data_IF_992901414202
#
_entry.id   IF_992901414202
#
_cell.length_a   1.000
_cell.length_b   1.000
_cell.length_c   1.000
_cell.angle_alpha   90.00
_cell.angle_beta   90.00
_cell.angle_gamma   90.00
#
_symmetry.space_group_name_H-M   'P 1'
#
loop_
_entity.id
_entity.type
_entity.pdbx_description
1 polymer ?
#
# COMPACT_ATOMS: atom_id res chain seq x y z
N UNK A 1 -1.11 5.63 -6.66
CA UNK A 1 0.33 5.39 -6.73
C UNK A 1 0.55 4.29 -7.60
N UNK A 2 1.52 4.08 -7.62
CA UNK A 2 2.54 2.93 -8.26
C UNK A 2 3.63 2.36 -7.34
N UNK A 3 4.03 1.69 -6.74
CA UNK A 3 4.99 1.70 -5.87
C UNK A 3 5.96 -0.29 -5.89
N UNK A 4 6.83 -0.91 -5.04
CA UNK A 4 6.78 -1.68 -4.57
C UNK A 4 6.30 -2.30 -3.11
N UNK A 5 4.96 -2.20 -2.76
CA UNK A 5 4.23 -2.30 -1.50
C UNK A 5 5.25 -3.15 -0.56
N UNK A 6 5.31 -4.48 -1.48
CA UNK A 6 5.13 -5.79 -0.67
C UNK A 6 6.81 -6.49 -0.93
N UNK A 7 8.10 -5.52 -1.43
CA UNK A 7 9.14 -5.08 -1.64
C UNK A 7 9.64 -6.43 -2.34
N UNK A 8 8.81 -7.05 -3.29
CA UNK A 8 8.70 -7.99 -4.22
C UNK A 8 9.76 -7.97 -5.71
N UNK A 9 9.68 -6.72 -5.85
CA UNK A 9 10.39 -6.14 -7.10
C UNK A 9 9.52 -6.09 -8.05
N UNK A 10 8.54 -6.16 -7.99
CA UNK A 10 7.05 -5.71 -8.46
C UNK A 10 6.61 -4.62 -8.44
N UNK A 11 6.13 -3.57 -9.25
CA UNK A 11 5.45 -2.50 -8.98
C UNK A 11 3.81 -3.03 -8.84
N UNK A 12 3.34 -2.47 -8.31
CA UNK A 12 2.10 -2.36 -7.23
C UNK A 12 0.69 -1.49 -7.72
N UNK A 13 -0.09 -0.87 -8.13
CA UNK A 13 -1.17 -0.46 -8.45
C UNK A 13 -1.58 -0.19 -7.14
N UNK A 14 -1.71 0.75 -6.23
CA UNK A 14 -2.20 1.12 -4.81
C UNK A 14 -3.52 2.37 -5.38
N UNK A 15 -4.60 2.28 -5.04
CA UNK A 15 -6.04 3.41 -5.54
C UNK A 15 -7.25 3.10 -4.42
N UNK A 16 -7.65 4.01 -4.56
CA UNK A 16 -8.77 4.67 -3.44
C UNK A 16 -10.23 3.87 -4.18
N UNK A 17 -10.55 3.65 -3.48
CA UNK A 17 -12.08 2.98 -3.79
C UNK A 17 -13.29 3.56 -2.66
N UNK A 18 -14.54 3.37 -2.83
CA UNK A 18 -15.79 3.90 -2.22
C UNK A 18 -15.62 3.07 -0.69
N UNK A 19 -14.45 1.67 -0.59
CA UNK A 19 -14.36 1.58 1.13
C UNK A 19 -13.22 1.67 2.07
N UNK A 20 -12.09 2.14 0.83
CA UNK A 20 -10.99 2.83 1.55
C UNK A 20 -10.03 2.39 0.20
N UNK A 21 -8.77 2.11 0.65
CA UNK A 21 -7.59 1.68 -0.36
C UNK A 21 -7.63 0.48 -0.47
N UNK A 22 -7.17 0.33 -1.97
CA UNK A 22 -7.23 -1.33 -2.24
C UNK A 22 -5.64 -1.54 -3.46
N UNK A 23 -5.25 -2.44 -3.06
CA UNK A 23 -3.44 -2.62 -3.57
C UNK A 23 -4.20 -4.03 -4.86
N UNK A 24 -3.46 -3.56 -6.10
CA UNK A 24 -3.34 -4.66 -7.19
C UNK A 24 -1.89 -5.29 -7.07
N UNK A 25 -1.39 -6.54 -6.79
CA UNK A 25 -0.62 -7.35 -6.03
C UNK A 25 -0.25 -7.44 -7.51
N UNK A 26 1.56 -7.63 -8.21
CA UNK A 26 1.93 -8.22 -9.10
C UNK A 26 2.39 -9.03 -8.81
N UNK A 27 2.35 -10.09 -8.85
CA UNK A 27 3.05 -11.47 -8.81
C UNK A 27 4.46 -11.78 -9.99
N UNK A 28 4.46 -10.69 -11.06
CA UNK A 28 5.21 -11.49 -11.97
C UNK A 28 4.27 -11.95 -12.93
N UNK A 29 4.98 -12.30 -14.10
CA UNK A 29 4.44 -13.50 -15.29
C UNK A 29 2.58 -13.16 -15.65
N UNK A 30 2.36 -11.61 -15.69
CA UNK A 30 0.92 -11.70 -15.72
C UNK A 30 0.10 -12.25 -14.40
N UNK A 31 0.66 -12.48 -13.40
CA UNK A 31 -0.54 -12.64 -12.34
C UNK A 31 -1.11 -11.45 -11.32
N UNK A 32 -1.84 -11.41 -11.30
CA UNK A 32 -1.81 -10.65 -10.55
C UNK A 32 -2.98 -10.85 -9.56
N UNK A 33 -2.82 -10.37 -8.43
CA UNK A 33 -4.43 -10.76 -7.04
C UNK A 33 -4.88 -9.10 -6.31
N UNK A 34 -6.00 -9.08 -6.14
CA UNK A 34 -6.26 -7.71 -5.84
C UNK A 34 -6.63 -7.94 -4.28
N UNK A 35 -5.94 -7.60 -3.72
CA UNK A 35 -6.13 -7.10 -1.92
C UNK A 35 -6.87 -5.81 -1.27
N UNK A 36 -8.18 -6.29 -1.06
CA UNK A 36 -9.22 -4.81 -0.87
C UNK A 36 -8.65 -5.20 1.04
N UNK A 37 -8.40 -5.76 1.52
CA UNK A 37 -8.28 -5.36 3.13
C UNK A 37 -7.20 -4.84 3.83
N UNK A 38 -6.20 -5.11 3.24
CA UNK A 38 -4.70 -4.63 3.81
C UNK A 38 -4.55 -2.90 3.83
N UNK A 39 -5.83 -2.31 3.33
CA UNK A 39 -5.82 -1.06 4.38
C UNK A 39 -7.18 -0.67 4.51
N UNK A 40 -7.98 -1.77 4.75
CA UNK A 40 -9.29 -1.84 5.22
C UNK A 40 -9.84 -0.59 6.88
N UNK A 41 -8.54 -0.15 7.59
CA UNK A 41 -9.08 0.70 8.17
C UNK A 41 -8.35 2.45 7.89
N UNK A 42 -8.31 2.26 7.02
CA UNK A 42 -8.09 3.86 6.07
C UNK A 42 -9.58 4.60 6.18
N UNK A 43 -10.94 3.77 5.76
CA UNK A 43 -12.52 3.97 6.28
C UNK A 43 -12.53 4.69 4.30
N UNK A 44 -13.90 4.58 4.29
CA UNK A 44 -14.66 5.43 3.05
C UNK A 44 -13.43 6.71 2.62
N UNK A 45 -13.42 6.83 0.99
CA UNK A 45 -13.08 8.09 0.11
C UNK A 45 -11.38 8.11 0.91
N UNK A 46 -11.15 7.02 1.33
CA UNK A 46 -9.08 7.63 1.68
C UNK A 46 -8.64 7.59 0.38
N UNK A 47 -7.32 8.47 0.20
CA UNK A 47 -6.28 8.67 -0.76
C UNK A 47 -4.98 8.60 -0.34
N UNK A 48 -4.27 7.41 -1.01
CA UNK A 48 -2.78 6.96 -1.06
C UNK A 48 -1.80 8.29 -1.28
N UNK A 49 -1.21 8.82 -1.13
CA UNK A 49 -0.19 9.97 -1.20
C UNK A 49 1.00 9.54 -1.50
N UNK A 50 1.79 9.46 -0.77
CA UNK A 50 2.93 8.69 -0.92
C UNK A 50 3.69 7.33 -0.28
N UNK A 51 4.72 7.36 -0.83
CA UNK A 51 5.03 5.81 0.00
C UNK A 51 6.32 6.32 0.09
N UNK A 52 7.49 6.20 0.83
CA UNK A 52 8.71 5.67 1.36
C UNK A 52 9.18 4.90 2.57
N UNK A 53 10.13 4.59 2.75
CA UNK A 53 10.67 3.92 4.02
C UNK A 53 10.95 4.98 4.76
N UNK A 54 9.86 4.99 6.01
CA UNK A 54 10.15 6.20 6.83
C UNK A 54 10.53 6.32 8.04
N UNK A 55 10.70 4.71 8.78
CA UNK A 55 11.31 4.49 9.39
C UNK A 55 12.63 3.57 9.42
N UNK A 56 13.13 3.67 8.37
CA UNK A 56 14.27 3.18 7.94
C UNK A 56 14.48 1.04 8.10
N UNK A 57 13.19 0.42 8.14
CA UNK A 57 13.65 -0.93 8.10
C UNK A 57 13.37 -1.88 6.94
N UNK A 58 13.73 -0.77 5.71
CA UNK A 58 13.48 -1.38 4.42
C UNK A 58 11.93 -1.63 3.91
N UNK A 59 10.94 -1.49 4.13
CA UNK A 59 9.71 -1.80 4.12
C UNK A 59 9.43 -0.12 3.44
N UNK A 60 8.65 -0.24 2.12
CA UNK A 60 7.56 1.00 1.80
C UNK A 60 6.78 1.20 3.05
N UNK A 61 6.18 2.45 3.69
CA UNK A 61 5.14 2.54 4.36
C UNK A 61 4.36 3.55 3.27
N UNK A 62 3.19 3.83 3.98
CA UNK A 62 2.23 4.68 3.27
C UNK A 62 1.70 5.99 3.73
N UNK A 63 1.79 6.98 3.31
CA UNK A 63 1.29 8.26 3.60
C UNK A 63 -0.69 8.12 3.08
N UNK A 64 -1.64 7.98 3.77
CA UNK A 64 -2.96 8.35 3.58
C UNK A 64 -3.61 9.84 3.92
N UNK A 65 -4.17 9.79 3.46
CA UNK A 65 -5.26 10.93 3.75
C UNK A 65 -6.63 10.49 3.73
N UNK A 66 -7.34 10.88 5.07
CA UNK A 66 -8.40 10.43 4.94
C UNK A 66 -9.47 11.31 5.14
N UNK A 67 -11.23 11.00 5.33
CA UNK A 67 -12.29 11.43 4.71
C UNK A 67 -12.44 13.30 5.24
N UNK A 68 -11.75 13.38 6.24
CA UNK A 68 -11.51 14.55 7.39
C UNK A 68 -10.55 15.40 6.65
N UNK A 69 -9.62 15.17 5.82
CA UNK A 69 -8.63 15.58 5.51
C UNK A 69 -7.22 15.51 6.34
N UNK A 70 -7.39 14.25 7.50
CA UNK A 70 -6.39 14.11 8.10
C UNK A 70 -4.99 13.18 7.67
N UNK A 71 -3.98 13.25 7.34
CA UNK A 71 -2.96 12.56 7.13
C UNK A 71 -2.38 11.93 8.11
N UNK A 72 -2.63 10.32 7.87
CA UNK A 72 -1.80 9.59 8.23
C UNK A 72 -0.72 8.63 7.84
N UNK A 73 0.65 8.61 8.33
CA UNK A 73 1.60 7.21 8.10
C UNK A 73 0.97 6.14 8.59
N UNK A 74 1.04 5.05 7.89
CA UNK A 74 0.78 3.71 7.98
C UNK A 74 2.35 3.06 7.86
N UNK A 75 2.82 2.34 8.75
CA UNK A 75 4.33 1.56 8.86
C UNK A 75 3.62 -0.24 8.36
N UNK A 76 4.96 -0.24 7.49
CA UNK A 76 4.51 -1.94 6.95
C UNK A 76 5.30 -2.24 7.42
N UNK A 77 5.08 -3.44 8.38
CA UNK A 77 6.05 -4.07 9.00
C UNK A 77 6.21 -5.82 8.74
N UNK A 78 5.97 -5.81 7.58
CA UNK A 78 5.71 -7.27 6.65
C UNK A 78 6.12 -7.32 5.40
N UNK A 79 6.21 -6.19 4.78
CA UNK A 79 6.56 -5.58 3.69
C UNK A 79 8.12 -6.48 2.70
N UNK A 80 8.69 -7.07 3.29
CA UNK A 80 9.40 -7.82 2.83
C UNK A 80 9.92 -9.70 2.49
N UNK A 81 8.70 -9.36 1.58
CA UNK A 81 8.40 -10.59 0.84
C UNK A 81 9.84 -11.91 0.30
N UNK A 82 10.95 -11.22 -0.02
CA UNK A 82 12.41 -11.13 -0.33
C UNK A 82 12.98 -11.85 0.69
N UNK A 83 12.74 -12.57 2.12
CA UNK A 83 13.74 -12.77 2.96
C UNK A 83 12.75 -14.56 2.98
N UNK A 84 13.17 -15.45 1.80
CA UNK A 84 13.74 -16.46 1.78
C UNK A 84 15.13 -16.79 1.67
#
# INVERSE_FOLDING_TARGET
>A
MITDIDNDGFLDPVFSTPAGIAVLHNRGAGNWERQDDLLAAAGPAAEPLESWDADGDGDLDLAVRGPDGTVTLWTNEGGNANRS
#
